data_IF_551664740927
#
_entry.id   IF_551664740927
#
_cell.length_a   1.000
_cell.length_b   1.000
_cell.length_c   1.000
_cell.angle_alpha   90.00
_cell.angle_beta   90.00
_cell.angle_gamma   90.00
#
_symmetry.space_group_name_H-M   'P 1'
#
loop_
_entity.id
_entity.type
_entity.pdbx_description
1 polymer ?
#
# COMPACT_ATOMS: atom_id res chain seq x y z
N UNK A 1 37.00 11.97 17.58
CA UNK A 1 38.32 11.64 16.61
C UNK A 1 39.13 12.78 15.81
N UNK A 2 39.76 13.00 15.99
CA UNK A 2 40.58 14.02 15.32
C UNK A 2 42.02 13.51 14.85
N UNK A 3 42.26 14.25 13.39
CA UNK A 3 43.06 13.44 12.44
C UNK A 3 42.59 11.40 12.16
N UNK A 4 41.73 10.79 11.72
CA UNK A 4 41.70 9.87 11.52
C UNK A 4 42.06 9.34 10.30
N UNK A 5 42.20 8.48 10.24
CA UNK A 5 42.35 7.22 8.86
C UNK A 5 41.95 7.06 7.94
N UNK A 6 41.54 6.63 6.82
CA UNK A 6 40.81 6.01 5.96
C UNK A 6 40.22 4.70 6.92
N UNK A 7 41.33 4.09 7.34
CA UNK A 7 41.06 2.50 7.83
C UNK A 7 39.76 2.77 9.45
N UNK A 8 40.43 3.48 9.78
CA UNK A 8 39.70 4.61 11.08
C UNK A 8 37.78 4.81 10.89
N UNK A 9 37.84 5.53 9.83
CA UNK A 9 36.57 5.75 9.07
C UNK A 9 35.93 4.79 9.29
N UNK A 10 36.23 4.16 7.91
CA UNK A 10 35.55 2.63 7.97
C UNK A 10 35.07 1.62 9.24
N UNK A 11 36.14 1.62 9.57
CA UNK A 11 36.26 0.63 11.42
C UNK A 11 35.15 1.38 12.17
N UNK A 12 35.01 2.57 12.31
CA UNK A 12 33.91 3.61 13.03
C UNK A 12 32.59 3.12 12.53
N UNK A 13 32.13 2.94 11.13
CA UNK A 13 31.30 2.77 10.32
C UNK A 13 31.06 1.54 11.25
N UNK A 14 31.87 0.12 10.67
CA UNK A 14 31.57 -0.72 10.88
C UNK A 14 31.10 -1.60 13.07
N UNK A 15 31.92 -0.45 13.62
CA UNK A 15 31.64 -1.01 15.11
C UNK A 15 29.90 -0.20 15.19
N UNK A 16 29.62 1.04 14.65
CA UNK A 16 28.36 1.27 14.81
C UNK A 16 27.50 0.37 14.35
N UNK A 17 27.44 -0.19 13.17
CA UNK A 17 26.88 -1.49 12.54
C UNK A 17 26.51 -2.60 13.66
N UNK A 18 27.99 -3.22 14.46
CA UNK A 18 28.12 -3.92 15.19
C UNK A 18 27.08 -3.82 16.34
N UNK A 19 26.80 -2.70 16.45
CA UNK A 19 25.83 -1.81 17.75
C UNK A 19 24.41 -1.95 17.27
N UNK A 20 23.83 -2.83 15.72
CA UNK A 20 22.63 -2.70 15.37
C UNK A 20 22.34 -1.37 14.89
N UNK A 21 23.01 -0.18 14.83
CA UNK A 21 22.94 1.01 14.48
C UNK A 21 23.32 1.27 12.58
N UNK A 22 22.25 1.77 11.96
CA UNK A 22 21.92 1.94 10.54
C UNK A 22 22.76 3.33 10.83
N UNK A 23 23.68 3.30 9.58
CA UNK A 23 24.83 4.37 9.93
C UNK A 23 24.55 4.66 8.26
N UNK A 24 24.49 6.42 8.26
CA UNK A 24 24.74 7.23 7.32
C UNK A 24 26.41 7.85 7.25
N UNK A 25 27.27 7.70 6.18
CA UNK A 25 28.56 8.68 6.22
C UNK A 25 28.26 9.28 4.70
N UNK A 26 28.69 10.14 5.12
CA UNK A 26 29.70 11.71 3.95
C UNK A 26 31.03 11.22 3.93
N UNK A 27 31.23 12.13 2.80
CA UNK A 27 32.52 11.53 1.83
C UNK A 27 32.61 12.78 0.92
N UNK A 28 34.00 13.39 0.19
CA UNK A 28 34.27 14.04 -0.94
C UNK A 28 35.42 13.33 -2.06
N UNK A 29 36.55 12.63 -1.11
CA UNK A 29 37.73 12.11 -1.18
C UNK A 29 37.45 10.43 -1.31
N UNK A 30 38.62 9.93 -1.99
CA UNK A 30 39.29 8.93 -2.22
C UNK A 30 39.19 8.20 -0.73
N UNK A 31 40.02 9.12 0.37
CA UNK A 31 40.24 8.53 1.02
C UNK A 31 38.38 7.99 2.38
N UNK A 32 37.79 8.51 1.95
CA UNK A 32 36.40 8.50 2.30
C UNK A 32 35.66 7.48 1.55
N UNK A 33 36.25 6.87 0.24
CA UNK A 33 35.18 5.64 -0.43
C UNK A 33 35.23 4.50 0.12
N UNK A 34 36.45 3.86 0.93
CA UNK A 34 35.79 2.68 2.21
C UNK A 34 34.48 2.71 3.25
N UNK A 35 34.75 4.35 3.80
CA UNK A 35 33.86 4.44 5.08
C UNK A 35 32.09 4.42 4.31
N UNK A 36 32.06 5.23 2.48
CA UNK A 36 30.84 5.37 1.94
C UNK A 36 30.14 3.97 1.63
N UNK A 37 31.63 3.52 1.04
CA UNK A 37 31.00 1.67 0.70
C UNK A 37 30.27 1.00 1.98
N UNK A 38 30.98 1.07 3.11
CA UNK A 38 30.33 0.09 3.93
C UNK A 38 29.50 0.72 4.61
N UNK A 39 29.27 2.01 4.76
CA UNK A 39 27.46 2.64 5.32
C UNK A 39 26.48 2.16 4.87
N UNK A 40 25.04 2.05 5.58
CA UNK A 40 24.30 1.37 4.79
C UNK A 40 23.69 2.98 4.05
N UNK A 41 24.25 3.83 4.03
CA UNK A 41 23.84 5.11 3.06
C UNK A 41 25.06 5.89 2.93
N UNK A 42 25.70 5.79 2.05
CA UNK A 42 27.03 6.60 1.27
C UNK A 42 26.28 8.03 0.68
N UNK A 43 26.50 8.87 1.23
CA UNK A 43 26.43 10.28 0.71
C UNK A 43 27.85 10.63 0.20
N UNK A 44 27.94 10.76 -1.10
CA UNK A 44 29.28 11.65 -1.63
C UNK A 44 29.03 13.09 -2.20
N UNK A 45 29.96 13.76 -1.79
CA UNK A 45 29.59 15.36 -2.46
C UNK A 45 29.52 15.55 -4.07
N UNK A 46 28.60 16.43 -4.36
CA UNK A 46 28.83 16.51 -6.17
C UNK A 46 30.32 17.15 -6.42
N UNK A 47 30.89 18.09 -5.61
CA UNK A 47 32.27 18.19 -5.72
C UNK A 47 33.05 17.38 -5.68
N UNK A 48 32.81 16.21 -4.90
CA UNK A 48 33.60 15.08 -4.34
C UNK A 48 34.44 14.14 -5.66
N UNK A 49 35.38 13.57 -5.43
CA UNK A 49 35.70 12.66 -6.49
C UNK A 49 35.19 11.56 -7.13
N UNK A 50 35.22 11.47 -8.61
CA UNK A 50 34.52 9.97 -8.66
C UNK A 50 34.48 8.65 -7.72
N UNK A 51 35.81 8.63 -7.41
CA UNK A 51 36.13 7.29 -6.28
C UNK A 51 34.78 7.44 -5.49
N UNK A 52 34.70 8.64 -4.96
CA UNK A 52 33.94 9.40 -3.62
C UNK A 52 32.53 8.94 -4.23
N UNK A 53 31.69 9.51 -5.13
CA UNK A 53 30.75 9.46 -6.25
C UNK A 53 30.25 7.97 -6.37
N UNK A 54 31.10 6.81 -6.78
CA UNK A 54 31.06 5.67 -7.44
C UNK A 54 30.95 4.51 -5.62
N UNK A 55 31.30 5.29 -4.70
CA UNK A 55 31.24 4.46 -3.70
C UNK A 55 30.40 4.65 -2.73
N UNK A 56 29.41 6.37 -3.12
CA UNK A 56 28.35 6.75 -2.37
C UNK A 56 27.19 5.93 -2.89
N UNK A 57 26.46 5.89 -2.05
CA UNK A 57 24.38 5.66 -2.66
C UNK A 57 24.14 6.49 -3.32
N UNK A 58 24.22 7.76 -2.89
CA UNK A 58 23.57 8.93 -2.98
C UNK A 58 24.52 9.78 -3.37
N UNK A 59 24.19 10.88 -4.67
CA UNK A 59 25.29 11.98 -4.97
C UNK A 59 24.51 13.66 -4.74
N UNK A 60 25.25 14.00 -3.25
CA UNK A 60 24.84 15.46 -3.44
C UNK A 60 24.94 16.35 -3.93
N UNK A 61 24.45 17.35 -5.06
CA UNK A 61 24.81 17.62 -6.25
C UNK A 61 25.29 18.79 -5.83
N UNK A 62 24.83 19.53 -4.74
CA UNK A 62 24.95 20.88 -4.50
C UNK A 62 25.29 20.88 -2.96
N UNK A 63 26.40 20.22 -2.70
CA UNK A 63 27.31 20.38 -1.44
C UNK A 63 26.50 20.47 -0.56
N UNK A 64 25.79 20.52 -0.17
CA UNK A 64 24.36 20.82 1.05
C UNK A 64 23.90 20.31 2.06
N UNK A 65 24.22 20.31 3.20
CA UNK A 65 24.18 19.28 4.18
C UNK A 65 22.64 19.30 4.68
N UNK A 66 21.50 19.90 4.29
CA UNK A 66 20.23 20.87 3.57
C UNK A 66 19.08 19.44 2.97
N UNK A 67 20.17 19.12 2.12
CA UNK A 67 20.37 18.17 0.95
C UNK A 67 20.41 16.88 1.47
N UNK A 68 21.12 16.61 2.49
CA UNK A 68 21.40 15.51 3.15
C UNK A 68 20.31 15.10 3.67
N UNK A 69 20.03 16.20 5.10
CA UNK A 69 18.28 15.79 5.66
C UNK A 69 17.26 15.60 4.68
N UNK A 70 17.14 16.76 3.79
CA UNK A 70 15.92 16.14 3.33
C UNK A 70 15.77 14.92 2.49
N UNK A 71 17.04 14.23 1.68
CA UNK A 71 17.12 13.25 1.57
C UNK A 71 16.84 11.97 2.30
N UNK A 72 16.99 11.96 4.23
CA UNK A 72 16.86 11.24 4.93
C UNK A 72 14.89 11.41 5.12
N UNK A 73 14.31 12.73 5.28
CA UNK A 73 13.15 12.95 5.81
C UNK A 73 12.47 12.12 4.55
N UNK A 74 12.79 12.46 2.97
CA UNK A 74 12.02 11.61 1.83
C UNK A 74 12.32 10.18 2.16
N UNK A 75 13.35 9.84 2.50
CA UNK A 75 13.57 8.23 2.50
C UNK A 75 12.51 7.59 3.74
N UNK A 76 12.65 8.23 4.78
CA UNK A 76 11.45 8.14 6.16
C UNK A 76 10.12 7.78 5.46
N UNK A 77 9.70 9.03 4.56
CA UNK A 77 8.55 9.08 4.13
C UNK A 77 8.19 7.96 3.27
N UNK A 78 9.16 7.64 2.64
CA UNK A 78 8.88 6.25 1.13
C UNK A 78 8.83 5.35 1.85
N UNK A 79 9.57 5.17 3.22
CA UNK A 79 9.41 4.11 4.36
C UNK A 79 8.11 3.81 4.72
N UNK A 80 7.40 4.85 5.27
CA UNK A 80 5.69 5.01 6.01
C UNK A 80 5.03 4.78 4.78
N UNK A 81 5.07 5.12 3.66
CA UNK A 81 4.44 5.11 2.38
C UNK A 81 4.52 3.39 1.82
N UNK A 82 5.51 2.82 2.00
CA UNK A 82 5.56 1.50 1.87
C UNK A 82 4.65 0.63 2.55
N UNK A 83 4.94 0.71 4.51
CA UNK A 83 4.37 0.03 5.11
C UNK A 83 2.69 0.23 5.19
N UNK A 84 2.15 1.60 4.81
CA UNK A 84 0.97 2.14 4.50
C UNK A 84 0.56 0.98 3.37
N UNK A 85 1.44 0.59 2.03
CA UNK A 85 0.42 -0.32 1.01
C UNK A 85 0.88 -1.61 1.55
N UNK A 86 1.89 -2.13 2.06
CA UNK A 86 2.20 -3.24 2.71
C UNK A 86 0.66 -3.95 3.77
N UNK A 87 0.20 -2.92 4.68
CA UNK A 87 -0.69 -2.94 5.58
C UNK A 87 -2.12 -3.33 4.47
N UNK A 88 -2.44 -1.98 3.46
CA UNK A 88 -3.47 -2.09 2.65
C UNK A 88 -3.74 -2.94 1.77
N UNK A 89 -2.33 -3.91 1.29
CA UNK A 89 -2.43 -5.22 1.00
C UNK A 89 -2.55 -6.56 1.41
N UNK A 90 -2.26 -7.00 2.54
CA UNK A 90 -2.13 -7.39 3.69
C UNK A 90 -3.83 -8.20 3.89
N UNK A 91 -4.19 -6.56 4.12
CA UNK A 91 -5.77 -7.00 4.78
C UNK A 91 -6.72 -7.44 3.94
N UNK A 92 -6.34 -6.92 2.25
CA UNK A 92 -6.82 -7.23 1.26
C UNK A 92 -6.66 -9.08 1.24
N UNK A 93 -5.42 -9.64 0.82
CA UNK A 93 -4.83 -10.43 0.94
C UNK A 93 -5.39 -11.87 1.76
N UNK A 94 -5.40 -11.64 3.23
CA UNK A 94 -6.26 -12.21 4.21
C UNK A 94 -7.32 -12.41 3.93
N UNK A 95 -8.57 -11.49 3.60
CA UNK A 95 -9.66 -11.67 3.26
C UNK A 95 -10.01 -12.44 2.31
N UNK A 96 -9.34 -12.54 1.07
CA UNK A 96 -9.82 -12.86 0.12
C UNK A 96 -9.19 -14.43 0.59
N UNK A 97 -7.85 -14.97 1.01
CA UNK A 97 -7.61 -16.67 0.75
C UNK A 97 -8.97 -16.70 2.18
N UNK A 98 -8.95 -15.89 2.99
CA UNK A 98 -10.08 -16.57 4.48
C UNK A 98 -11.67 -17.10 3.40
N UNK A 99 -12.26 -15.77 2.63
CA UNK A 99 -13.44 -16.24 1.97
C UNK A 99 -13.40 -17.49 1.03
N UNK A 100 -12.38 -17.30 0.00
CA UNK A 100 -11.88 -19.02 -0.59
C UNK A 100 -12.11 -20.13 -0.38
N UNK A 101 -11.43 -19.68 1.61
CA UNK A 101 -11.45 -21.40 1.69
C UNK A 101 -12.33 -21.55 2.33
N UNK A 102 -13.11 -20.90 3.15
CA UNK A 102 -14.38 -21.23 3.88
C UNK A 102 -15.60 -20.83 3.29
N UNK A 103 -16.13 -20.16 2.26
CA UNK A 103 -17.00 -20.11 1.74
C UNK A 103 -17.37 -21.39 0.85
N UNK A 104 -16.50 -22.16 0.51
CA UNK A 104 -17.24 -23.60 0.19
C UNK A 104 -18.20 -24.53 1.35
N UNK A 105 -17.43 -24.22 2.07
CA UNK A 105 -18.60 -24.84 3.45
C UNK A 105 -19.19 -24.14 3.72
N UNK A 106 -20.28 -23.30 3.24
CA UNK A 106 -21.16 -22.55 3.12
C UNK A 106 -22.40 -22.44 1.93
N UNK A 107 -21.64 -23.39 1.24
CA UNK A 107 -22.20 -23.42 -0.39
C UNK A 107 -22.31 -22.39 -1.05
N UNK A 108 -21.22 -21.99 -1.03
CA UNK A 108 -20.83 -20.50 -2.11
C UNK A 108 -19.27 -21.07 -2.52
N UNK A 109 -19.34 -22.13 -3.85
CA UNK A 109 -18.18 -22.72 -4.53
C UNK A 109 -17.09 -21.66 -4.83
N UNK A 110 -17.77 -20.70 -5.64
CA UNK A 110 -16.83 -19.60 -6.09
C UNK A 110 -16.86 -18.25 -5.96
N UNK A 111 -16.80 -17.54 -4.57
CA UNK A 111 -17.56 -16.24 -4.38
C UNK A 111 -16.35 -15.16 -5.20
N UNK A 112 -14.52 -15.35 -5.16
CA UNK A 112 -14.22 -14.84 -6.15
C UNK A 112 -13.66 -15.51 -7.46
N UNK A 113 -13.60 -15.21 -8.37
CA UNK A 113 -12.81 -16.30 -9.57
C UNK A 113 -11.33 -15.99 -9.40
N UNK A 114 -10.75 -16.74 -10.36
CA UNK A 114 -9.42 -16.35 -10.40
C UNK A 114 -9.24 -15.27 -11.40
N UNK A 115 -10.42 -14.80 -12.29
CA UNK A 115 -9.66 -13.26 -13.01
C UNK A 115 -10.28 -12.51 -11.91
N UNK A 116 -10.81 -12.63 -11.36
CA UNK A 116 -11.29 -11.55 -9.77
C UNK A 116 -10.06 -10.86 -8.92
N UNK A 117 -9.14 -12.15 -9.07
CA UNK A 117 -8.05 -11.94 -7.94
C UNK A 117 -6.74 -11.44 -8.59
N UNK A 118 -6.90 -12.05 -9.80
CA UNK A 118 -5.63 -11.29 -11.07
C UNK A 118 -6.00 -10.22 -10.99
N UNK A 119 -7.17 -9.64 -10.80
CA UNK A 119 -7.41 -7.97 -11.31
C UNK A 119 -7.04 -7.10 -9.84
N UNK A 120 -7.97 -7.77 -8.68
CA UNK A 120 -7.10 -7.38 -7.28
C UNK A 120 -5.28 -7.30 -7.25
N UNK A 121 -5.07 -8.16 -7.82
CA UNK A 121 -3.52 -8.73 -7.37
C UNK A 121 -2.69 -7.64 -8.42
N UNK A 122 -3.32 -7.49 -9.63
CA UNK A 122 -2.23 -6.85 -10.54
C UNK A 122 -2.98 -5.48 -10.53
N UNK A 123 -4.00 -4.79 -10.88
CA UNK A 123 -4.36 -3.79 -11.32
C UNK A 123 -4.90 -3.06 -10.14
N UNK A 124 -5.47 -3.57 -9.09
CA UNK A 124 -5.69 -2.87 -7.68
C UNK A 124 -4.66 -2.82 -6.80
N UNK A 125 -3.80 -3.52 -6.71
CA UNK A 125 -2.64 -3.56 -6.32
C UNK A 125 -1.66 -2.35 -7.08
N UNK A 126 -1.42 -2.49 -8.40
CA UNK A 126 -0.19 -1.19 -8.90
C UNK A 126 -1.30 -0.07 -8.31
N UNK A 127 -2.38 0.09 -8.33
CA UNK A 127 -2.79 1.55 -8.67
C UNK A 127 -3.08 1.65 -6.91
N UNK A 128 -2.92 1.11 -6.63
CA UNK A 128 -3.22 1.48 -4.72
C UNK A 128 -1.49 1.81 -4.29
N UNK A 129 -0.28 1.00 -4.66
CA UNK A 129 0.96 1.63 -4.52
C UNK A 129 1.04 3.14 -5.16
N UNK A 130 0.51 3.25 -5.87
CA UNK A 130 0.51 4.62 -6.84
C UNK A 130 -0.56 5.46 -5.68
N UNK A 131 -1.40 5.18 -5.26
CA UNK A 131 -2.46 5.62 -4.69
C UNK A 131 -1.95 6.24 -2.88
N UNK A 132 -0.93 5.14 -2.55
CA UNK A 132 -0.26 5.53 -1.32
C UNK A 132 1.39 5.38 -1.17
N UNK A 133 1.68 5.52 -2.58
CA UNK A 133 3.13 6.50 -2.62
C UNK A 133 3.02 7.32 -2.71
N UNK A 134 2.42 8.44 -2.83
CA UNK A 134 2.71 9.83 -3.21
C UNK A 134 1.88 10.46 -1.79
N UNK A 135 1.78 9.46 -0.91
CA UNK A 135 1.18 10.64 0.75
C UNK A 135 2.46 11.64 0.93
N UNK A 136 2.26 13.20 1.00
CA UNK A 136 2.93 13.77 1.40
C UNK A 136 4.21 13.22 2.62
N UNK A 137 5.37 14.23 2.95
CA UNK A 137 6.31 14.21 3.41
C UNK A 137 6.27 15.14 4.19
N UNK A 138 5.46 14.33 6.06
CA UNK A 138 5.14 14.76 6.99
C UNK A 138 6.34 15.28 8.20
N UNK A 139 6.53 16.37 8.77
CA UNK A 139 7.28 16.59 9.49
C UNK A 139 7.90 15.83 11.07
N UNK A 140 6.69 15.01 11.17
CA UNK A 140 6.47 14.41 12.21
C UNK A 140 7.51 12.79 12.08
N UNK A 141 7.55 12.89 11.04
CA UNK A 141 8.66 11.58 10.77
C UNK A 141 10.27 11.83 11.23
N UNK A 142 10.44 13.03 10.82
CA UNK A 142 12.01 13.22 11.84
C UNK A 142 12.23 13.65 12.83
N UNK A 143 11.17 13.38 13.82
CA UNK A 143 10.59 13.16 15.35
C UNK A 143 10.99 12.16 15.96
N UNK A 144 11.15 10.56 15.05
CA UNK A 144 10.97 9.16 15.29
C UNK A 144 12.34 9.70 15.28
N UNK A 145 12.67 8.07 16.87
CA UNK A 145 13.75 7.11 16.64
C UNK A 145 14.19 6.67 15.20
N UNK A 146 15.60 6.85 15.46
CA UNK A 146 16.06 5.81 14.01
C UNK A 146 15.49 4.19 14.23
N UNK A 147 14.84 3.61 13.25
CA UNK A 147 15.20 2.35 12.97
C UNK A 147 16.16 1.34 13.21
N UNK A 148 16.17 0.10 14.16
CA UNK A 148 16.74 -0.78 14.21
C UNK A 148 17.20 -1.51 12.86
N UNK A 149 18.35 -2.30 12.30
CA UNK A 149 18.18 -3.14 11.23
C UNK A 149 17.68 -4.43 11.46
N UNK A 150 17.22 -4.52 12.80
CA UNK A 150 16.89 -5.89 13.04
C UNK A 150 15.07 -5.73 12.54
N UNK A 151 14.57 -4.49 12.91
CA UNK A 151 13.18 -4.51 13.11
C UNK A 151 12.65 -4.56 11.81
N UNK A 152 11.37 -5.94 12.15
CA UNK A 152 10.65 -6.58 11.18
C UNK A 152 9.75 -4.89 10.83
N UNK A 153 9.34 -5.36 9.41
CA UNK A 153 8.43 -4.61 8.44
C UNK A 153 7.33 -4.61 9.07
N UNK A 154 6.65 -5.83 9.97
CA UNK A 154 5.32 -6.19 10.39
C UNK A 154 5.79 -5.93 11.76
N UNK A 155 5.43 -5.43 12.62
CA UNK A 155 5.12 -5.11 13.83
C UNK A 155 3.93 -5.52 15.02
N UNK A 156 3.93 -5.91 15.82
CA UNK A 156 2.70 -6.35 16.63
C UNK A 156 1.67 -5.60 16.30
N UNK A 157 1.38 -3.92 15.97
CA UNK A 157 0.60 -3.39 16.43
C UNK A 157 -0.18 -3.27 14.84
N UNK A 158 0.65 -3.25 13.74
CA UNK A 158 0.48 -3.78 12.27
C UNK A 158 -0.30 -5.16 11.85
N UNK A 159 0.38 -6.07 12.24
CA UNK A 159 -0.31 -7.17 12.69
C UNK A 159 -1.91 -7.23 13.33
N UNK A 160 -1.86 -6.60 14.60
CA UNK A 160 -3.34 -6.68 14.72
C UNK A 160 -4.24 -5.72 14.31
N UNK A 161 -4.02 -5.03 13.39
CA UNK A 161 -4.40 -3.97 12.26
C UNK A 161 -5.28 -5.03 11.47
N UNK A 162 -4.21 -5.64 10.44
CA UNK A 162 -4.29 -6.23 9.64
C UNK A 162 -5.17 -7.46 9.67
N UNK A 163 -5.23 -8.24 11.10
CA UNK A 163 -6.37 -9.08 11.24
C UNK A 163 -7.02 -8.13 11.64
N UNK A 164 -7.65 -7.75 12.43
CA UNK A 164 -9.10 -6.83 12.74
C UNK A 164 -9.79 -6.26 11.87
N UNK A 165 -8.90 -5.80 10.47
CA UNK A 165 -9.59 -5.31 9.36
C UNK A 165 -9.92 -6.15 8.02
N UNK A 166 -8.97 -7.41 8.49
CA UNK A 166 -9.19 -8.66 7.10
C UNK A 166 -10.75 -9.77 7.89
N UNK A 167 -10.46 -9.60 9.14
CA UNK A 167 -11.53 -10.13 9.86
C UNK A 167 -12.90 -9.17 9.72
N UNK A 168 -12.88 -7.75 9.33
CA UNK A 168 -13.98 -7.53 9.57
C UNK A 168 -14.54 -7.57 7.77
N UNK A 169 -13.46 -7.41 6.97
CA UNK A 169 -13.44 -7.78 5.71
C UNK A 169 -14.72 -8.73 5.31
N UNK A 170 -13.86 -9.56 5.77
CA UNK A 170 -14.41 -11.17 5.76
C UNK A 170 -15.88 -11.47 6.45
N UNK A 171 -16.05 -11.18 7.26
CA UNK A 171 -17.54 -10.93 8.03
C UNK A 171 -18.36 -10.45 7.08
N UNK A 172 -18.11 -8.74 6.53
CA UNK A 172 -19.53 -8.17 6.32
C UNK A 172 -19.03 -9.18 4.49
N UNK A 173 -18.13 -9.94 4.19
CA UNK A 173 -18.23 -10.94 2.94
C UNK A 173 -19.22 -11.57 2.91
N UNK A 174 -19.37 -12.91 4.46
CA UNK A 174 -20.13 -13.72 4.38
C UNK A 174 -21.60 -13.19 4.70
N UNK A 175 -21.72 -11.96 5.51
CA UNK A 175 -23.26 -11.52 5.81
C UNK A 175 -23.44 -10.88 4.69
N UNK A 176 -23.14 -10.36 3.36
CA UNK A 176 -23.54 -9.93 2.08
C UNK A 176 -23.49 -11.62 1.20
N UNK A 177 -22.99 -12.64 1.32
CA UNK A 177 -23.12 -13.92 0.64
C UNK A 177 -23.92 -14.45 1.04
N UNK A 178 -24.38 -14.65 2.25
CA UNK A 178 -25.04 -15.66 3.07
C UNK A 178 -26.38 -14.88 4.02
N UNK A 179 -26.93 -13.39 3.56
CA UNK A 179 -28.13 -12.95 4.13
C UNK A 179 -29.18 -13.01 3.13
N UNK A 180 -30.60 -13.46 3.24
CA UNK A 180 -31.33 -13.35 2.06
C UNK A 180 -31.90 -12.13 1.80
N UNK A 181 -31.46 -11.24 3.02
CA UNK A 181 -31.72 -9.56 2.88
C UNK A 181 -31.08 -9.11 1.33
N UNK A 182 -29.70 -9.79 1.61
CA UNK A 182 -29.07 -9.26 0.47
C UNK A 182 -29.25 -9.55 -0.89
N UNK A 183 -28.96 -11.21 -0.60
CA UNK A 183 -29.64 -12.05 -1.75
C UNK A 183 -30.78 -11.52 -3.09
N UNK A 184 -32.04 -11.23 -1.65
CA UNK A 184 -33.26 -10.52 -2.44
C UNK A 184 -33.01 -8.90 -3.45
N UNK A 185 -31.85 -8.42 -3.15
CA UNK A 185 -31.80 -7.19 -3.69
C UNK A 185 -31.56 -7.21 -5.16
N UNK A 186 -30.69 -9.19 -5.84
CA UNK A 186 -30.16 -8.77 -6.95
C UNK A 186 -31.21 -9.96 -7.37
N UNK A 187 -31.74 -9.71 -9.01
CA UNK A 187 -32.66 -10.50 -9.51
C UNK A 187 -32.47 -11.94 -9.90
N UNK A 188 -30.80 -12.40 -9.79
CA UNK A 188 -30.64 -13.55 -9.63
C UNK A 188 -29.06 -14.25 -9.34
N UNK A 189 -28.14 -15.13 -8.69
CA UNK A 189 -27.51 -15.52 -8.47
C UNK A 189 -25.98 -14.59 -8.85
N UNK A 190 -25.82 -14.74 -10.37
CA UNK A 190 -24.74 -14.29 -10.80
C UNK A 190 -24.82 -12.50 -10.88
N UNK A 191 -25.91 -11.49 -10.39
CA UNK A 191 -25.57 -10.40 -9.89
C UNK A 191 -25.27 -10.30 -8.90
N UNK A 192 -25.62 -11.32 -7.78
CA UNK A 192 -25.18 -11.41 -6.41
C UNK A 192 -24.04 -11.28 -6.06
N UNK A 193 -23.31 -12.38 -7.18
CA UNK A 193 -21.96 -12.78 -6.96
C UNK A 193 -21.03 -11.38 -7.83
N UNK A 194 -21.77 -11.03 -9.02
CA UNK A 194 -21.08 -9.42 -9.34
C UNK A 194 -20.84 -8.67 -8.21
N UNK A 195 -22.34 -8.34 -7.07
CA UNK A 195 -22.52 -7.38 -6.41
C UNK A 195 -21.54 -7.65 -5.40
N UNK A 196 -21.09 -9.43 -4.76
CA UNK A 196 -20.22 -9.08 -4.33
C UNK A 196 -18.61 -8.98 -4.85
N UNK A 197 -18.35 -8.80 -5.77
CA UNK A 197 -16.94 -8.03 -5.93
C UNK A 197 -16.88 -6.88 -6.40
N UNK A 198 -17.89 -6.44 -6.32
CA UNK A 198 -18.15 -5.07 -6.59
C UNK A 198 -17.80 -4.67 -4.91
N UNK A 199 -18.56 -5.34 -4.09
CA UNK A 199 -18.15 -5.38 -2.20
C UNK A 199 -16.70 -4.87 -2.16
N UNK A 200 -16.21 -5.97 -2.72
CA UNK A 200 -14.66 -6.32 -2.12
C UNK A 200 -13.99 -5.58 -2.29
N UNK A 201 -14.02 -4.98 -3.78
CA UNK A 201 -12.96 -4.20 -4.21
C UNK A 201 -13.28 -2.58 -3.71
N UNK A 202 -14.79 -2.11 -3.59
CA UNK A 202 -15.31 -1.21 -2.55
C UNK A 202 -14.59 -0.87 -1.39
N UNK A 203 -14.64 -2.43 -0.42
CA UNK A 203 -14.42 -2.14 0.66
C UNK A 203 -12.45 -2.06 0.77
N UNK A 204 -12.36 -2.64 -0.07
CA UNK A 204 -10.55 -2.12 0.13
C UNK A 204 -10.27 -1.11 -0.64
N UNK A 205 -11.02 -0.29 -1.23
CA UNK A 205 -10.39 1.02 -1.69
C UNK A 205 -11.30 2.46 -0.36
N UNK A 206 -12.27 1.94 0.62
CA UNK A 206 -12.28 2.32 1.67
C UNK A 206 -11.31 2.03 3.11
N UNK A 207 -10.52 0.60 2.78
CA UNK A 207 -9.56 0.26 3.70
C UNK A 207 -8.22 1.37 3.59
N UNK A 208 -8.35 1.94 2.20
CA UNK A 208 -7.50 2.45 1.49
C UNK A 208 -7.02 3.89 2.16
N UNK A 209 -8.50 4.43 2.86
CA UNK A 209 -8.24 5.86 4.10
C UNK A 209 -8.26 5.53 5.07
N UNK A 210 -8.41 4.13 5.41
CA UNK A 210 -7.92 4.03 6.59
C UNK A 210 -7.01 3.61 7.14
N UNK A 211 -5.33 3.28 6.03
CA UNK A 211 -4.24 3.03 5.91
C UNK A 211 -3.06 4.22 6.12
N UNK A 212 -4.17 5.56 5.66
CA UNK A 212 -3.08 6.77 5.32
C UNK A 212 -3.11 7.41 6.56
N UNK A 213 -3.73 7.39 7.76
CA UNK A 213 -3.43 8.14 8.70
C UNK A 213 -3.95 7.63 10.18
N UNK A 214 -3.00 7.20 10.90
CA UNK A 214 -3.28 6.28 12.08
C UNK A 214 -3.92 6.73 13.29
N UNK A 215 -4.94 7.91 12.70
CA UNK A 215 -5.80 8.93 13.57
C UNK A 215 -7.43 9.10 13.07
N UNK A 216 -7.79 9.77 13.88
CA UNK A 216 -9.32 10.22 13.39
C UNK A 216 -9.49 11.05 11.75
N UNK A 217 -8.85 11.47 11.52
CA UNK A 217 -8.34 12.50 10.50
C UNK A 217 -8.37 11.51 9.13
N UNK A 218 -8.78 10.68 8.55
CA UNK A 218 -8.89 10.03 7.14
C UNK A 218 -9.38 11.19 6.12
N UNK A 219 -10.16 12.43 6.38
CA UNK A 219 -10.03 12.67 5.10
C UNK A 219 -8.95 14.04 5.23
N UNK A 220 -7.81 13.98 6.58
CA UNK A 220 -6.85 15.02 6.46
C UNK A 220 -5.70 15.01 5.36
N UNK A 221 -5.36 15.93 4.44
CA UNK A 221 -4.30 16.14 3.98
C UNK A 221 -4.41 15.28 2.53
N UNK A 222 -6.18 15.01 2.67
CA UNK A 222 -6.48 14.63 0.71
C UNK A 222 -5.84 16.13 -0.16
N UNK A 223 -6.32 16.90 -0.06
CA UNK A 223 -5.17 18.46 -0.71
C UNK A 223 -4.45 18.17 -0.82
N UNK A 224 -3.36 17.81 -0.40
CA UNK A 224 -2.22 17.43 -0.11
C UNK A 224 -2.04 16.63 -1.50
N UNK A 225 -2.83 15.17 -1.38
CA UNK A 225 -2.58 13.91 -2.30
C UNK A 225 -3.61 14.13 -3.39
N UNK A 226 -3.93 14.80 -3.67
CA UNK A 226 -4.71 14.79 -5.09
C UNK A 226 -4.39 13.48 -6.07
N UNK A 227 -3.85 13.19 -6.05
CA UNK A 227 -3.62 11.12 -6.55
C UNK A 227 -4.04 10.73 -5.91
N UNK A 228 -4.48 10.52 -4.91
CA UNK A 228 -5.02 9.19 -3.63
C UNK A 228 -6.14 9.79 -4.46
N UNK A 229 -7.33 10.49 -4.61
CA UNK A 229 -8.54 10.67 -4.97
C UNK A 229 -8.68 10.47 -6.46
N UNK A 230 -8.02 11.32 -7.15
CA UNK A 230 -8.02 10.58 -8.71
C UNK A 230 -8.01 8.91 -9.10
N UNK A 231 -6.69 8.26 -8.21
CA UNK A 231 -6.59 6.70 -8.16
C UNK A 231 -8.24 6.19 -7.89
N UNK A 232 -8.56 6.65 -6.85
CA UNK A 232 -9.93 5.93 -5.97
C UNK A 232 -11.02 5.82 -6.85
N UNK A 233 -11.38 7.40 -7.53
CA UNK A 233 -12.04 7.36 -8.41
C UNK A 233 -11.85 6.54 -9.86
N UNK A 234 -10.69 6.76 -10.41
CA UNK A 234 -10.22 6.01 -11.03
C UNK A 234 -10.61 4.39 -11.16
N UNK A 235 -10.51 3.94 -10.13
CA UNK A 235 -11.01 2.27 -9.68
C UNK A 235 -12.48 2.22 -9.68
N UNK A 236 -12.92 3.01 -9.14
CA UNK A 236 -14.11 2.73 -9.25
C UNK A 236 -15.19 2.82 -10.56
N UNK A 237 -14.83 3.93 -11.19
CA UNK A 237 -15.00 4.11 -12.91
C UNK A 237 -14.78 2.93 -13.74
N UNK A 238 -13.43 2.41 -13.42
CA UNK A 238 -13.28 1.11 -14.27
C UNK A 238 -14.16 -0.06 -13.33
N UNK A 239 -14.52 -0.17 -12.25
CA UNK A 239 -15.23 -1.14 -11.95
C UNK A 239 -16.53 -1.10 -12.50
N UNK A 240 -17.30 0.28 -12.27
CA UNK A 240 -18.01 0.34 -12.48
C UNK A 240 -18.87 0.00 -14.31
N UNK A 241 -17.15 0.61 -15.42
CA UNK A 241 -17.01 -0.31 -16.39
C UNK A 241 -17.24 -1.85 -16.75
N UNK A 242 -16.49 -2.48 -16.07
CA UNK A 242 -16.26 -4.04 -16.00
C UNK A 242 -18.17 -4.65 -15.60
N UNK A 243 -18.44 -3.92 -14.82
CA UNK A 243 -19.58 -4.38 -14.41
C UNK A 243 -21.13 -4.57 -15.53
N UNK A 244 -20.89 -3.36 -16.14
CA UNK A 244 -21.75 -3.14 -17.33
C UNK A 244 -21.19 -3.08 -19.07
N UNK A 245 -19.98 -4.29 -18.70
CA UNK A 245 -19.52 -3.73 -19.84
C UNK A 245 -20.31 -4.73 -21.13
N UNK A 246 -21.10 -5.73 -20.41
CA UNK A 246 -21.81 -7.03 -21.48
C UNK A 246 -23.25 -5.69 -21.85
N UNK A 247 -23.43 -4.49 -21.18
CA UNK A 247 -24.92 -3.43 -21.97
C UNK A 247 -23.99 -2.69 -23.09
N UNK A 248 -22.97 -2.68 -23.40
CA UNK A 248 -21.84 -2.21 -24.36
C UNK A 248 -22.12 -2.54 -25.80
N UNK A 249 -22.53 -2.63 -27.10
CA UNK A 249 -22.97 -2.99 -27.60
C UNK A 249 -21.68 -3.56 -28.90
N UNK A 250 -20.25 -2.85 -28.11
CA UNK A 250 -19.28 -3.32 -28.75
C UNK A 250 -18.10 -4.47 -28.39
N UNK A 251 -17.95 -5.02 -28.97
CA UNK A 251 -17.04 -6.72 -29.00
C UNK A 251 -16.35 -6.83 -28.03
N UNK A 252 -15.13 -5.85 -28.05
CA UNK A 252 -14.50 -5.90 -27.04
C UNK A 252 -14.77 -5.64 -25.85
N UNK A 253 -16.05 -4.72 -25.12
CA UNK A 253 -16.54 -4.48 -24.01
C UNK A 253 -17.13 -6.17 -23.43
N UNK A 254 -17.56 -6.61 -24.13
CA UNK A 254 -18.91 -7.53 -24.37
C UNK A 254 -18.05 -8.82 -23.74
N UNK A 255 -16.62 -8.55 -24.30
CA UNK A 255 -15.43 -9.74 -24.19
C UNK A 255 -15.05 -10.01 -22.63
N UNK A 256 -14.65 -8.44 -22.13
CA UNK A 256 -14.25 -7.87 -20.66
C UNK A 256 -15.37 -8.04 -19.80
N UNK A 257 -16.55 -7.87 -20.51
CA UNK A 257 -17.86 -8.81 -19.37
C UNK A 257 -17.78 -10.13 -18.88
N UNK A 258 -17.75 -11.05 -20.03
CA UNK A 258 -17.28 -11.99 -19.95
C UNK A 258 -16.16 -12.99 -19.47
N UNK A 259 -15.04 -12.00 -19.37
CA UNK A 259 -13.73 -12.34 -18.86
C UNK A 259 -14.01 -12.29 -17.20
N UNK A 260 -14.94 -11.33 -17.23
CA UNK A 260 -14.58 -10.81 -15.64
C UNK A 260 -16.18 -12.12 -14.86
N UNK A 261 -16.99 -12.11 -16.30
CA UNK A 261 -18.37 -12.75 -15.60
C UNK A 261 -19.66 -11.73 -14.75
N UNK A 262 -18.75 -10.94 -15.33
CA UNK A 262 -19.70 -9.58 -14.67
C UNK A 262 -21.10 -9.27 -15.25
N UNK A 263 -22.38 -9.64 -14.22
CA UNK A 263 -23.78 -8.89 -14.95
C UNK A 263 -24.30 -7.66 -14.27
N UNK A 264 -25.04 -6.73 -15.19
CA UNK A 264 -25.15 -5.24 -14.69
C UNK A 264 -26.60 -5.47 -13.41
N UNK A 265 -26.01 -5.27 -12.56
CA UNK A 265 -27.44 -4.78 -11.21
C UNK A 265 -28.31 -3.92 -11.32
N UNK A 266 -29.47 -3.96 -10.20
CA UNK A 266 -29.44 -2.81 -10.43
C UNK A 266 -29.56 -1.49 -8.89
N UNK A 267 -29.93 -0.48 -9.23
CA UNK A 267 -29.46 0.95 -8.24
C UNK A 267 -29.04 0.22 -6.53
N UNK A 268 -30.65 -1.03 -6.26
CA UNK A 268 -30.64 -1.00 -4.93
C UNK A 268 -28.84 -1.89 -4.51
N UNK A 269 -28.23 -2.79 -5.26
CA UNK A 269 -27.35 -3.17 -5.05
C UNK A 269 -26.44 -2.29 -5.08
N UNK A 270 -25.82 -1.53 -6.22
CA UNK A 270 -25.18 -0.57 -5.47
C UNK A 270 -24.88 -0.02 -4.45
N UNK A 271 -25.85 0.56 -3.93
CA UNK A 271 -26.46 1.65 -2.62
C UNK A 271 -26.18 0.63 -1.27
N UNK A 272 -26.56 -1.01 -1.52
CA UNK A 272 -26.27 -1.81 -0.79
C UNK A 272 -24.90 -2.12 -0.13
N UNK A 273 -24.41 -2.20 -1.35
CA UNK A 273 -23.01 -2.36 -1.36
C UNK A 273 -21.80 -0.97 -1.22
N UNK A 274 -21.98 -0.18 -1.65
CA UNK A 274 -21.46 1.08 -0.52
C UNK A 274 -22.09 1.48 0.76
N UNK A 275 -23.14 1.27 1.27
CA UNK A 275 -23.15 1.63 2.83
C UNK A 275 -22.48 0.06 3.26
N UNK A 276 -22.49 -1.03 2.83
CA UNK A 276 -21.85 -2.09 3.13
C UNK A 276 -20.29 -1.75 3.58
N UNK A 277 -19.63 -1.54 2.68
CA UNK A 277 -17.93 -1.30 2.43
C UNK A 277 -17.51 0.37 2.92
N UNK A 278 -18.84 1.29 2.92
CA UNK A 278 -18.64 2.19 4.27
C UNK A 278 -17.98 1.95 5.60
N UNK A 279 -18.66 1.04 6.04
CA UNK A 279 -18.53 0.36 7.52
C UNK A 279 -16.91 0.05 7.75
N UNK A 280 -16.02 -0.17 6.29
CA UNK A 280 -14.23 -0.79 6.83
C UNK A 280 -14.05 0.59 7.65
N UNK A 281 -14.53 2.04 7.23
CA UNK A 281 -13.68 3.18 7.79
C UNK A 281 -13.70 3.67 9.38
N UNK A 282 -14.86 2.77 10.25
CA UNK A 282 -15.01 3.06 11.45
C UNK A 282 -14.04 2.02 12.52
N UNK A 283 -14.03 0.85 11.55
CA UNK A 283 -13.87 -0.11 12.62
C UNK A 283 -11.73 -0.17 13.18
N UNK A 284 -11.25 0.57 12.31
CA UNK A 284 -9.82 1.05 12.15
C UNK A 284 -9.97 2.52 13.53
N UNK A 285 -10.37 2.96 13.71
CA UNK A 285 -10.66 3.96 14.88
C UNK A 285 -11.32 3.60 16.21
#
# INVERSE_FOLDING_TARGET
IARALPTDKSRMVRLCQEMNLVVGMTGDGVNDSPALKRADVGFAMGSGTEAAKEAGKIVILDDNFKSIKDAIWYGRTIYHNILKFCKFQLVINVAAVVVSAVAPFFGVEEPLKVTHLLFVNLVMDGLGAIMLGNEPALKKYMDEKPRRRDESIVNKKMMAQILTMGAWLTIISFLFLKLPFFAGLFANEEQHLTGYFVLFIVSALFNGFNVRDDRFGIFRGLDENTGFLKVFFIIIAVQFAIVNAALIPFAPFRWIGNMFSCVPFGIQGWIAVILLAVTMIPVDM
#
